data_IF_730218974620
#
_entry.id   IF_730218974620
#
_cell.length_a   1.000
_cell.length_b   1.000
_cell.length_c   1.000
_cell.angle_alpha   90.00
_cell.angle_beta   90.00
_cell.angle_gamma   90.00
#
_symmetry.space_group_name_H-M   'P 1'
#
loop_
_entity.id
_entity.type
_entity.pdbx_description
1 polymer ?
#
# COMPACT_ATOMS: atom_id res chain seq x y z
N UNK A 1 -11.21 15.22 7.55
CA UNK A 1 -9.42 15.47 6.99
C UNK A 1 -9.36 14.13 8.57
N UNK A 2 -8.00 13.31 8.27
CA UNK A 2 -7.63 12.51 9.11
C UNK A 2 -6.20 12.23 8.22
N UNK A 3 -5.08 11.48 9.67
CA UNK A 3 -3.94 10.62 9.07
C UNK A 3 -4.33 9.68 8.17
N UNK A 4 -3.77 9.56 7.57
CA UNK A 4 -3.32 8.30 6.71
C UNK A 4 -2.19 8.07 6.60
N UNK A 5 -2.01 6.37 6.86
CA UNK A 5 -0.47 5.55 7.02
C UNK A 5 -0.94 4.51 5.65
N UNK A 6 0.49 5.06 4.96
CA UNK A 6 0.53 4.05 4.18
C UNK A 6 1.50 3.03 4.01
N UNK A 7 0.41 1.56 4.61
CA UNK A 7 1.57 0.88 5.31
C UNK A 7 1.91 -0.66 4.40
N UNK A 8 3.42 -1.35 4.27
CA UNK A 8 3.26 -1.91 3.76
C UNK A 8 3.38 -3.45 4.33
N UNK A 9 2.92 -4.63 3.59
CA UNK A 9 2.60 -5.99 4.24
C UNK A 9 3.42 -6.29 5.21
N UNK A 10 4.61 -6.24 5.19
CA UNK A 10 5.87 -6.34 6.39
C UNK A 10 5.68 -6.24 7.14
N UNK A 11 4.63 -5.04 7.60
CA UNK A 11 4.70 -4.22 9.13
C UNK A 11 3.49 -3.97 9.25
N UNK A 12 3.11 -5.42 9.97
CA UNK A 12 1.63 -5.48 10.62
C UNK A 12 1.61 -5.16 12.11
N UNK A 13 2.76 -5.32 12.72
CA UNK A 13 2.95 -4.93 14.16
C UNK A 13 2.96 -3.41 14.86
N UNK A 14 2.27 -2.33 14.07
CA UNK A 14 1.89 -1.20 14.51
C UNK A 14 0.67 -0.19 13.54
N UNK A 15 -0.03 -0.01 15.00
CA UNK A 15 -1.58 -0.19 14.46
C UNK A 15 -2.02 1.31 15.62
N UNK A 16 -1.84 2.26 14.98
CA UNK A 16 -2.15 3.74 15.72
C UNK A 16 -3.30 3.71 15.82
N UNK A 17 -4.22 4.32 17.09
CA UNK A 17 -5.37 5.40 16.98
C UNK A 17 -5.56 6.27 16.75
N UNK A 18 -6.98 6.30 15.76
CA UNK A 18 -7.63 7.19 15.07
C UNK A 18 -6.16 7.62 13.49
N UNK A 19 -6.00 6.65 12.84
CA UNK A 19 -4.51 6.65 11.99
C UNK A 19 -6.25 5.27 10.69
N UNK A 20 -6.25 6.44 9.76
CA UNK A 20 -6.72 5.30 8.23
C UNK A 20 -5.23 4.81 7.75
N UNK A 21 -5.48 3.19 8.07
CA UNK A 21 -4.26 2.42 7.44
C UNK A 21 -4.56 2.24 5.99
N UNK A 22 -3.66 2.47 4.90
CA UNK A 22 -3.93 1.87 4.01
C UNK A 22 -3.16 0.93 3.38
N UNK A 23 -3.29 -0.30 2.92
CA UNK A 23 -2.27 -1.23 2.78
C UNK A 23 -2.52 -2.08 1.75
N UNK A 24 -1.66 -2.56 0.86
CA UNK A 24 -2.40 -3.26 -0.09
C UNK A 24 -2.66 -4.99 0.26
N UNK A 25 -3.96 -5.88 -0.54
CA UNK A 25 -4.48 -6.79 -0.26
C UNK A 25 -3.46 -7.74 -0.32
N UNK A 26 -3.31 -8.80 0.41
CA UNK A 26 -3.01 -9.75 0.67
C UNK A 26 -3.38 -10.52 -0.78
N UNK A 27 -2.53 -11.57 -0.95
CA UNK A 27 -3.11 -12.69 -2.19
C UNK A 27 -3.32 -13.76 -1.42
N UNK A 28 -5.30 -14.11 -1.15
CA UNK A 28 -5.85 -15.26 -0.16
C UNK A 28 -4.91 -16.86 -0.95
N UNK A 29 -4.35 -17.54 0.17
CA UNK A 29 -3.89 -18.98 -0.17
C UNK A 29 -4.63 -19.64 -1.24
N UNK A 30 -3.38 -20.05 -2.26
CA UNK A 30 -4.06 -21.05 -3.38
C UNK A 30 -5.33 -20.38 -4.25
N UNK A 31 -5.48 -18.65 -4.14
CA UNK A 31 -6.45 -18.05 -4.68
C UNK A 31 -5.41 -16.58 -5.22
N UNK A 32 -6.27 -16.34 -6.48
CA UNK A 32 -5.98 -14.79 -6.97
C UNK A 32 -6.64 -13.67 -6.23
N UNK A 33 -6.17 -12.22 -6.52
CA UNK A 33 -6.55 -11.10 -6.32
C UNK A 33 -7.86 -11.35 -6.78
N UNK A 34 -9.46 -10.57 -7.00
CA UNK A 34 -9.92 -10.26 -7.81
C UNK A 34 -9.50 -9.02 -8.48
N UNK A 35 -10.07 -8.56 -9.72
CA UNK A 35 -9.99 -7.56 -10.56
C UNK A 35 -9.87 -6.08 -9.48
N UNK A 36 -11.06 -6.34 -8.91
CA UNK A 36 -11.32 -4.60 -7.81
C UNK A 36 -9.73 -4.65 -6.95
N UNK A 37 -9.50 -6.02 -6.23
CA UNK A 37 -8.16 -5.92 -5.25
C UNK A 37 -7.23 -5.41 -5.63
N UNK A 38 -7.03 -5.81 -7.06
CA UNK A 38 -5.86 -5.50 -7.90
C UNK A 38 -5.97 -4.03 -8.41
N UNK A 39 -6.83 -3.60 -8.81
CA UNK A 39 -6.89 -1.98 -9.75
C UNK A 39 -6.37 -1.05 -7.92
N UNK A 40 -7.30 -1.44 -6.69
CA UNK A 40 -7.02 -0.90 -5.31
C UNK A 40 -5.34 -1.09 -5.01
N UNK A 41 -4.87 -2.23 -5.31
CA UNK A 41 -3.41 -2.61 -4.74
C UNK A 41 -2.69 -1.40 -5.80
N UNK A 42 -2.77 -1.79 -6.89
CA UNK A 42 -2.34 -0.64 -7.97
C UNK A 42 -2.40 1.31 -7.57
N UNK A 43 -3.72 1.50 -7.38
CA UNK A 43 -3.52 2.87 -6.34
C UNK A 43 -3.06 3.04 -5.29
N UNK A 44 -2.83 2.37 -3.99
CA UNK A 44 -2.33 2.42 -2.94
C UNK A 44 -0.70 2.23 -3.13
N UNK A 45 -0.29 1.48 -4.28
CA UNK A 45 1.05 1.49 -4.86
C UNK A 45 1.35 2.86 -5.40
N UNK A 46 0.98 2.98 -6.44
CA UNK A 46 1.32 4.36 -7.04
C UNK A 46 1.80 5.74 -6.28
N UNK A 47 0.82 5.61 -5.06
CA UNK A 47 1.27 6.47 -3.92
C UNK A 47 2.28 6.09 -3.10
N UNK A 48 2.64 4.93 -2.77
CA UNK A 48 4.28 4.89 -2.51
C UNK A 48 5.53 5.01 -3.27
N UNK A 49 5.45 4.47 -4.62
CA UNK A 49 6.24 5.06 -5.63
C UNK A 49 6.60 6.64 -5.51
N UNK A 50 5.82 7.60 -5.46
CA UNK A 50 5.44 8.40 -5.53
C UNK A 50 6.93 9.16 -4.50
N UNK A 51 6.83 8.54 -3.04
CA UNK A 51 7.63 9.20 -2.36
C UNK A 51 8.94 8.45 -2.51
N UNK A 52 9.05 7.50 -3.21
CA UNK A 52 10.29 6.53 -3.56
C UNK A 52 11.33 6.88 -4.39
N UNK A 53 10.86 8.34 -5.18
CA UNK A 53 12.44 8.56 -5.90
C UNK A 53 13.28 9.37 -5.15
N UNK A 54 14.42 8.31 -5.20
CA UNK A 54 16.42 9.13 -4.81
C UNK A 54 16.18 10.16 -6.24
N UNK A 55 16.99 10.59 -6.41
CA UNK A 55 17.59 11.42 -7.22
C UNK A 55 17.96 10.88 -8.76
N UNK A 56 17.97 9.12 -9.19
CA UNK A 56 18.61 8.52 -10.26
C UNK A 56 17.96 7.93 -11.08
N UNK A 57 16.43 8.33 -11.00
CA UNK A 57 16.00 7.77 -12.27
C UNK A 57 15.43 7.97 -13.57
N UNK A 58 16.93 8.53 -13.79
CA UNK A 58 16.99 9.06 -15.10
C UNK A 58 18.78 8.71 -15.46
N UNK A 59 19.11 7.35 -16.11
CA UNK A 59 19.80 6.78 -16.64
C UNK A 59 19.17 5.43 -17.70
#
# INVERSE_FOLDING_TARGET
KGIRLWQDSGFLGYIPENVIIKMPARKPRGRDLSQLQKQQNKEISSFRVKDFLPEFALL
#
